data_IF_983623166331
#
_entry.id   IF_983623166331
#
_cell.length_a   1.000
_cell.length_b   1.000
_cell.length_c   1.000
_cell.angle_alpha   90.00
_cell.angle_beta   90.00
_cell.angle_gamma   90.00
#
_symmetry.space_group_name_H-M   'P 1'
#
loop_
_entity.id
_entity.type
_entity.pdbx_description
1 polymer ?
#
# COMPACT_ATOMS: atom_id res chain seq x y z
N UNK A 1 -1.49 -16.49 0.22
CA UNK A 1 -2.02 -15.15 0.11
C UNK A 1 0.08 -14.27 -1.10
N UNK A 2 0.46 -16.41 -1.53
CA UNK A 2 1.82 -16.06 -2.79
C UNK A 2 1.52 -15.03 -3.60
N UNK A 3 0.35 -14.10 -3.66
CA UNK A 3 0.56 -13.12 -4.97
C UNK A 3 1.00 -11.88 -4.72
N UNK A 4 1.57 -11.67 -3.39
CA UNK A 4 2.10 -10.54 -2.77
C UNK A 4 3.10 -10.06 -3.59
N UNK A 5 3.93 -11.25 -2.81
CA UNK A 5 5.52 -11.25 -3.69
C UNK A 5 5.78 -10.43 -5.13
N UNK A 6 4.99 -11.76 -5.76
CA UNK A 6 4.81 -10.96 -7.17
C UNK A 6 4.14 -9.68 -7.43
N UNK A 7 3.28 -8.73 -7.12
CA UNK A 7 2.61 -7.70 -7.09
C UNK A 7 3.61 -6.93 -6.32
N UNK A 8 3.89 -6.71 -5.07
CA UNK A 8 4.89 -5.95 -4.04
C UNK A 8 5.81 -5.51 -5.20
N UNK A 9 7.17 -6.67 -5.82
CA UNK A 9 8.02 -6.24 -6.56
C UNK A 9 7.53 -6.12 -7.76
N UNK A 10 6.92 -6.21 -8.50
CA UNK A 10 6.69 -6.06 -9.83
C UNK A 10 5.56 -5.32 -10.14
N UNK A 11 4.68 -5.01 -9.47
CA UNK A 11 3.47 -4.12 -9.47
C UNK A 11 3.83 -2.69 -8.51
N UNK A 12 3.20 -2.72 -7.31
CA UNK A 12 3.19 -2.05 -6.75
C UNK A 12 4.25 -1.27 -6.58
N UNK A 13 5.31 -2.03 -6.36
CA UNK A 13 6.86 -0.57 -6.38
C UNK A 13 6.95 0.10 -7.67
N UNK A 14 6.39 -0.25 -8.93
CA UNK A 14 5.99 0.50 -9.79
C UNK A 14 4.99 1.46 -10.45
N UNK A 15 4.01 1.08 -9.55
CA UNK A 15 2.81 1.87 -9.47
C UNK A 15 2.21 2.20 -7.86
N UNK A 16 3.36 2.45 -7.26
CA UNK A 16 3.15 3.11 -5.81
C UNK A 16 2.20 4.68 -6.09
N UNK A 17 1.13 4.74 -5.36
CA UNK A 17 0.67 6.43 -5.23
C UNK A 17 0.43 6.67 -6.72
N UNK A 18 -0.42 5.60 -7.57
CA UNK A 18 -1.08 5.91 -8.57
C UNK A 18 -2.45 5.40 -8.88
N UNK A 19 -3.60 6.06 -9.04
CA UNK A 19 -4.87 5.48 -9.31
C UNK A 19 -5.02 3.68 -9.28
N UNK A 20 -3.95 3.80 -10.21
CA UNK A 20 -3.97 2.28 -10.87
C UNK A 20 -3.31 1.21 -9.81
N UNK A 21 -2.72 1.93 -8.54
CA UNK A 21 -2.37 0.73 -7.74
C UNK A 21 -3.30 0.27 -6.81
N UNK A 22 -3.48 -0.83 -6.60
CA UNK A 22 -4.60 -1.71 -5.87
C UNK A 22 -3.85 -1.77 -4.22
N UNK A 23 -2.80 -1.68 -3.88
CA UNK A 23 -2.19 -1.30 -2.84
C UNK A 23 -2.26 0.42 -2.41
N UNK A 24 -2.42 1.32 -2.94
CA UNK A 24 -2.55 2.69 -2.85
C UNK A 24 -3.61 2.49 -1.77
N UNK A 25 -4.07 3.70 -0.63
CA UNK A 25 -5.17 3.85 -0.07
C UNK A 25 -5.55 4.90 -0.32
N UNK A 26 -6.47 5.31 -0.86
CA UNK A 26 -7.51 6.75 -1.22
C UNK A 26 -7.60 7.73 -0.51
N UNK A 27 -7.52 8.78 0.02
CA UNK A 27 -7.73 9.92 0.39
C UNK A 27 -9.48 9.99 0.66
N UNK A 28 -9.90 9.44 2.08
CA UNK A 28 -11.43 8.93 2.19
C UNK A 28 -12.26 7.99 1.84
N UNK A 29 -11.50 6.76 1.69
CA UNK A 29 -11.28 5.13 1.77
C UNK A 29 -11.48 5.01 2.95
N UNK A 30 -12.16 4.08 2.94
CA UNK A 30 -12.06 3.54 4.97
C UNK A 30 -11.03 2.18 4.44
N UNK A 31 -10.52 1.89 5.30
CA UNK A 31 -10.25 0.10 5.63
C UNK A 31 -10.91 -0.83 5.06
N UNK A 32 -11.71 -0.49 5.77
CA UNK A 32 -12.73 -1.65 5.10
C UNK A 32 -13.35 -2.07 3.40
N UNK A 33 -13.21 -0.25 3.08
CA UNK A 33 -13.23 -0.84 1.37
C UNK A 33 -12.21 -1.09 0.86
N UNK A 34 -10.88 -0.86 1.35
CA UNK A 34 -9.61 -0.69 1.00
C UNK A 34 -9.70 -2.54 0.75
N UNK A 35 -9.65 -3.13 2.24
CA UNK A 35 -9.19 -4.42 2.11
C UNK A 35 -9.79 -5.21 0.84
N UNK A 36 -10.75 -5.24 0.37
CA UNK A 36 -11.07 -6.65 -0.32
C UNK A 36 -10.71 -5.44 -1.64
N UNK A 37 -10.76 -4.97 -1.89
CA UNK A 37 -9.92 -4.18 -3.48
C UNK A 37 -8.51 -4.08 -3.01
N UNK A 38 -7.32 -4.39 -2.55
CA UNK A 38 -5.98 -4.17 -2.47
C UNK A 38 -6.03 -6.41 -2.77
N UNK A 39 -6.88 -6.69 -1.34
CA UNK A 39 -6.73 -8.19 -2.13
C UNK A 39 -6.62 -8.45 -3.42
N UNK A 40 -8.29 -8.40 -4.16
CA UNK A 40 -8.41 -8.24 -4.63
C UNK A 40 -7.94 -8.06 -6.45
N UNK A 41 -7.65 -7.03 -5.92
CA UNK A 41 -6.68 -6.11 -7.19
C UNK A 41 -5.19 -6.30 -7.61
N UNK A 42 -4.84 -6.65 -5.91
CA UNK A 42 -3.25 -7.37 -6.09
C UNK A 42 -3.34 -8.78 -6.64
N UNK A 43 -4.02 -9.91 -6.58
CA UNK A 43 -4.30 -11.29 -6.77
C UNK A 43 -4.25 -10.87 -8.63
N UNK A 44 -4.92 -10.25 -9.35
CA UNK A 44 -5.02 -9.92 -10.68
C UNK A 44 -4.26 -9.33 -11.31
N UNK A 45 -3.65 -8.41 -10.25
CA UNK A 45 -2.36 -7.69 -10.68
C UNK A 45 -1.54 -8.73 -11.09
N UNK A 46 -0.76 -8.82 -9.88
CA UNK A 46 0.08 -10.64 -9.90
C UNK A 46 -0.03 -11.70 -11.37
N UNK A 47 -1.45 -12.50 -11.32
CA UNK A 47 -1.74 -12.97 -12.20
C UNK A 47 -1.24 -12.89 -13.88
N UNK A 48 -1.74 -11.05 -13.85
CA UNK A 48 -1.57 -10.13 -15.76
C UNK A 48 -0.17 -9.89 -15.35
N UNK A 49 0.59 -10.05 -14.46
CA UNK A 49 2.55 -10.04 -14.44
C UNK A 49 2.84 -10.79 -14.75
N UNK A 50 1.94 -11.97 -14.60
CA UNK A 50 2.77 -13.52 -14.71
C UNK A 50 2.52 -14.16 -16.80
N UNK A 51 1.13 -13.48 -16.26
CA UNK A 51 0.91 -13.68 -17.70
C UNK A 51 1.75 -13.21 -18.72
N UNK A 52 1.89 -12.21 -18.75
CA UNK A 52 2.50 -10.68 -19.51
C UNK A 52 4.38 -11.14 -19.35
N UNK A 53 4.70 -12.28 -18.09
CA UNK A 53 5.74 -12.59 -18.60
C UNK A 53 6.02 -13.96 -19.55
N UNK A 54 4.96 -14.66 -19.61
CA UNK A 54 4.98 -16.00 -20.13
C UNK A 54 4.40 -15.65 -21.59
N UNK A 55 3.48 -14.77 -21.54
CA UNK A 55 3.60 -14.62 -23.16
C UNK A 55 4.70 -13.77 -23.62
N UNK A 56 5.57 -13.53 -23.04
CA UNK A 56 7.05 -13.00 -23.93
C UNK A 56 8.03 -14.27 -23.97
N UNK A 57 7.82 -15.24 -23.35
CA UNK A 57 8.55 -16.45 -23.12
C UNK A 57 7.81 -17.25 -24.18
N UNK A 58 6.63 -17.10 -24.96
CA UNK A 58 5.55 -17.79 -25.72
C UNK A 58 5.57 -18.82 -25.01
N UNK A 59 4.91 -19.19 -24.09
CA UNK A 59 4.93 -20.63 -23.06
C UNK A 59 3.47 -20.08 -22.60
N UNK A 60 2.74 -21.26 -22.08
CA UNK A 60 1.97 -21.41 -21.00
C UNK A 60 2.06 -20.69 -19.63
N UNK A 61 1.22 -19.84 -18.94
CA UNK A 61 1.11 -19.11 -18.03
C UNK A 61 0.57 -20.71 -16.85
N UNK A 62 -0.08 -21.79 -17.24
CA UNK A 62 -0.84 -22.76 -16.65
C UNK A 62 0.25 -23.86 -16.13
N UNK A 63 1.55 -23.46 -15.54
CA UNK A 63 2.89 -23.96 -14.79
C UNK A 63 3.37 -24.31 -14.16
N UNK A 64 4.11 -25.62 -13.08
CA UNK A 64 4.35 -24.97 -12.00
C UNK A 64 5.91 -24.16 -12.18
N UNK A 65 6.47 -23.69 -12.90
CA UNK A 65 7.36 -22.00 -13.66
C UNK A 65 6.99 -21.03 -13.13
N UNK A 66 5.47 -21.52 -13.13
CA UNK A 66 4.36 -20.09 -12.74
C UNK A 66 4.45 -19.58 -11.30
N UNK A 67 5.40 -18.02 -10.85
CA UNK A 67 5.41 -18.05 -9.48
C UNK A 67 4.61 -18.44 -8.41
N UNK A 68 3.51 -17.71 -9.36
CA UNK A 68 1.67 -17.88 -8.58
C UNK A 68 1.49 -18.73 -7.92
N UNK A 69 1.55 -20.20 -9.32
CA UNK A 69 1.17 -21.14 -9.04
C UNK A 69 2.21 -21.88 -8.10
N UNK A 70 3.50 -21.84 -8.26
CA UNK A 70 4.18 -22.53 -7.18
C UNK A 70 3.97 -21.70 -5.45
N UNK A 71 4.26 -20.51 -5.65
CA UNK A 71 3.76 -19.90 -4.28
C UNK A 71 2.70 -20.63 -4.01
N UNK A 72 1.43 -20.93 -4.20
CA UNK A 72 0.19 -21.42 -3.86
C UNK A 72 0.47 -22.89 -3.10
N UNK A 73 1.20 -23.68 -3.97
CA UNK A 73 1.75 -24.70 -4.05
C UNK A 73 2.09 -24.87 -2.78
N UNK A 74 3.43 -24.09 -2.66
CA UNK A 74 4.06 -24.37 -1.37
C UNK A 74 3.38 -24.01 -0.11
N UNK A 75 2.23 -23.03 0.06
CA UNK A 75 1.06 -23.01 0.90
C UNK A 75 0.30 -24.27 1.29
N UNK A 76 -0.04 -25.00 -0.01
CA UNK A 76 -0.42 -25.91 0.24
C UNK A 76 0.29 -27.27 1.06
N UNK A 77 1.54 -27.59 0.48
CA UNK A 77 2.76 -27.96 0.76
C UNK A 77 2.36 -28.18 2.08
N UNK A 78 2.75 -26.84 3.05
CA UNK A 78 3.20 -26.52 3.85
C UNK A 78 2.06 -26.29 5.25
N UNK A 79 0.67 -26.17 4.93
CA UNK A 79 -0.48 -26.83 5.42
C UNK A 79 -0.67 -28.25 5.68
N UNK A 80 -0.71 -28.97 4.40
CA UNK A 80 -0.60 -29.97 4.47
C UNK A 80 0.05 -30.97 5.78
N UNK A 81 1.54 -30.61 5.44
CA UNK A 81 2.66 -31.23 6.45
C UNK A 81 1.97 -30.70 8.26
N UNK A 82 1.86 -29.81 8.22
CA UNK A 82 0.96 -29.17 9.83
C UNK A 82 -0.14 -30.01 9.98
N UNK A 83 -1.03 -30.05 9.39
CA UNK A 83 -2.55 -31.08 9.62
C UNK A 83 -1.75 -32.28 9.57
N UNK A 84 -1.27 -32.78 8.82
CA UNK A 84 -0.45 -34.16 9.39
C UNK A 84 0.58 -34.36 10.58
N UNK A 85 0.78 -33.18 11.12
CA UNK A 85 2.01 -33.24 11.93
C UNK A 85 1.00 -32.99 13.68
N UNK A 86 0.14 -32.20 13.33
CA UNK A 86 -0.94 -32.29 14.36
C UNK A 86 -1.99 -31.87 14.29
N UNK A 87 -2.52 -32.57 13.67
CA UNK A 87 -3.64 -32.96 12.99
C UNK A 87 -4.92 -31.98 12.69
N UNK A 88 -5.97 -32.27 11.98
CA UNK A 88 -6.88 -31.27 11.48
C UNK A 88 -7.39 -30.26 12.37
N UNK A 89 -7.43 -30.45 13.42
CA UNK A 89 -8.26 -29.70 14.44
C UNK A 89 -7.28 -28.26 14.50
N UNK A 90 -5.88 -28.03 13.93
CA UNK A 90 -5.25 -26.54 13.71
C UNK A 90 -6.02 -26.35 12.39
N UNK A 91 -6.62 -26.59 11.96
CA UNK A 91 -7.18 -25.82 10.72
C UNK A 91 -7.70 -24.76 10.94
N UNK A 92 -8.49 -24.75 11.98
CA UNK A 92 -9.00 -23.03 12.20
C UNK A 92 -8.19 -22.07 12.44
N UNK A 93 -6.98 -22.65 13.08
CA UNK A 93 -6.17 -21.25 13.64
C UNK A 93 -5.05 -21.20 12.55
N UNK A 94 -4.98 -22.07 11.71
CA UNK A 94 -4.28 -21.46 10.61
C UNK A 94 -5.00 -20.18 9.57
N UNK A 95 -6.36 -20.84 9.46
CA UNK A 95 -7.33 -20.03 8.87
C UNK A 95 -7.00 -18.37 9.53
N UNK A 96 -7.72 -18.03 10.50
CA UNK A 96 -7.12 -17.17 11.76
C UNK A 96 -6.10 -16.63 11.81
N UNK A 97 -4.88 -17.18 11.38
CA UNK A 97 -3.27 -16.82 11.56
C UNK A 97 -2.99 -15.58 10.16
N UNK A 98 -3.94 -16.65 9.07
CA UNK A 98 -4.04 -15.74 7.42
C UNK A 98 -4.51 -15.03 7.25
N UNK A 99 -6.03 -15.00 7.76
CA UNK A 99 -6.59 -13.94 7.94
C UNK A 99 -5.93 -12.41 8.26
N UNK A 100 -5.54 -12.96 9.58
CA UNK A 100 -4.77 -11.73 10.20
C UNK A 100 -3.23 -11.10 10.07
N UNK A 101 -2.55 -12.38 8.91
CA UNK A 101 -1.33 -11.87 8.41
C UNK A 101 -1.94 -10.43 7.66
N UNK A 102 -2.65 -10.97 6.32
CA UNK A 102 -3.30 -10.65 5.42
C UNK A 102 -3.79 -9.27 5.79
N UNK A 103 -4.24 -9.30 6.90
CA UNK A 103 -5.11 -7.75 7.68
C UNK A 103 -3.99 -6.73 7.81
N UNK A 104 -3.02 -7.45 8.77
CA UNK A 104 -1.94 -6.64 9.31
C UNK A 104 -1.07 -6.07 8.08
N UNK A 105 -0.65 -6.76 6.89
CA UNK A 105 0.23 -6.31 5.57
C UNK A 105 -0.63 -5.47 5.11
N UNK A 106 -1.54 -5.97 4.80
CA UNK A 106 -2.61 -4.49 3.92
C UNK A 106 -3.02 -3.43 4.61
N UNK A 107 -3.03 -3.63 6.46
CA UNK A 107 -2.97 -2.25 7.09
C UNK A 107 -2.17 -1.26 6.79
N UNK A 108 -0.70 -1.98 6.61
CA UNK A 108 -0.05 -1.61 6.63
C UNK A 108 0.21 -0.69 5.46
N UNK A 109 0.31 -1.28 4.06
CA UNK A 109 0.08 -0.77 2.97
C UNK A 109 -0.98 0.03 2.51
N UNK A 110 -2.29 -0.04 3.44
CA UNK A 110 -3.27 1.31 2.98
C UNK A 110 -3.13 2.42 4.13
N UNK A 111 -1.97 2.38 5.58
CA UNK A 111 -1.09 3.30 6.37
C UNK A 111 -0.43 4.36 5.78
N UNK A 112 0.80 3.32 4.85
CA UNK A 112 1.75 3.88 4.21
C UNK A 112 1.39 4.52 2.87
N UNK A 113 0.35 4.44 2.03
CA UNK A 113 0.08 5.35 1.05
C UNK A 113 -1.07 6.05 1.34
N UNK A 114 -1.73 6.21 2.18
CA UNK A 114 -2.97 6.69 2.54
C UNK A 114 -3.13 8.49 1.97
N UNK A 115 -3.79 8.65 1.06
CA UNK A 115 -4.22 9.78 -0.20
C UNK A 115 -2.92 9.80 -0.53
N UNK A 116 -1.86 9.58 -1.17
CA UNK A 116 -0.55 9.58 -1.80
C UNK A 116 -1.18 9.48 -3.12
N UNK A 117 -0.43 10.38 -4.22
CA UNK A 117 -0.52 10.81 -5.61
C UNK A 117 0.70 11.08 -6.13
N UNK A 118 1.14 10.40 -7.04
CA UNK A 118 2.58 10.81 -7.98
C UNK A 118 1.11 11.78 -9.26
N UNK A 119 2.13 12.62 -9.29
CA UNK A 119 1.40 13.67 -10.80
C UNK A 119 2.65 13.30 -12.11
N UNK A 120 1.51 13.58 -12.97
CA UNK A 120 1.47 13.04 -14.56
C UNK A 120 2.61 14.03 -15.26
N UNK A 121 3.94 13.61 -15.36
CA UNK A 121 4.31 14.94 -16.21
C UNK A 121 3.83 15.41 -17.87
N UNK A 122 4.39 16.16 -18.02
CA UNK A 122 3.81 16.33 -19.40
C UNK A 122 3.74 15.46 -20.53
N UNK A 123 5.25 14.43 -20.54
CA UNK A 123 5.04 13.33 -21.10
C UNK A 123 4.19 12.46 -21.03
N UNK A 124 3.00 12.37 -20.02
CA UNK A 124 1.97 11.54 -19.81
C UNK A 124 2.33 10.77 -18.85
N UNK A 125 3.55 10.45 -18.42
CA UNK A 125 3.94 9.41 -17.44
C UNK A 125 4.23 9.52 -15.65
N UNK A 126 3.86 8.79 -14.93
CA UNK A 126 4.07 9.41 -13.53
C UNK A 126 5.62 9.86 -13.26
N UNK A 127 5.78 10.43 -12.97
CA UNK A 127 6.68 11.05 -11.97
C UNK A 127 7.75 9.87 -11.05
N UNK A 128 8.94 10.29 -11.09
CA UNK A 128 9.66 8.84 -9.99
C UNK A 128 8.93 8.81 -8.66
N UNK A 129 8.99 7.56 -8.29
CA UNK A 129 8.47 7.58 -6.84
C UNK A 129 9.87 8.03 -5.67
N UNK A 130 9.51 8.63 -4.79
CA UNK A 130 10.55 9.29 -4.12
C UNK A 130 9.56 9.35 -2.81
N UNK A 131 10.50 10.19 -1.70
CA UNK A 131 10.14 9.97 -0.05
C UNK A 131 8.83 10.61 0.05
N UNK A 132 8.32 11.89 -0.56
CA UNK A 132 6.91 11.64 -0.35
C UNK A 132 5.92 11.33 -0.81
N UNK A 133 5.99 9.88 -1.71
CA UNK A 133 5.06 9.36 -1.92
C UNK A 133 4.25 8.14 -1.10
N UNK A 134 5.10 8.95 0.50
CA UNK A 134 4.04 7.59 1.39
C UNK A 134 4.61 7.96 2.76
N UNK A 135 3.99 7.75 3.37
CA UNK A 135 3.84 8.01 5.40
C UNK A 135 5.44 6.97 5.65
N UNK A 136 5.90 7.57 6.72
CA UNK A 136 7.47 7.02 7.31
C UNK A 136 6.47 6.75 8.82
N UNK A 137 7.36 5.84 9.54
CA UNK A 137 6.67 6.00 10.98
C UNK A 137 8.06 6.14 11.94
N UNK A 138 8.03 6.59 12.68
CA UNK A 138 9.40 7.20 13.55
C UNK A 138 9.79 6.05 14.80
N UNK A 139 8.57 5.32 15.10
CA UNK A 139 8.35 4.90 16.31
C UNK A 139 9.81 3.52 16.85
N UNK A 140 10.46 4.27 17.46
CA UNK A 140 12.17 3.52 17.70
C UNK A 140 11.09 1.93 18.33
N UNK A 141 10.65 1.46 19.07
CA UNK A 141 10.53 0.73 19.54
C UNK A 141 9.59 -0.55 18.80
N UNK A 142 9.18 0.04 17.46
CA UNK A 142 8.42 -0.91 16.63
C UNK A 142 9.28 -0.93 15.58
N UNK A 143 10.52 -0.02 15.16
CA UNK A 143 11.05 -0.23 14.37
C UNK A 143 12.25 -1.25 14.54
N UNK A 144 12.98 -2.04 15.82
CA UNK A 144 13.39 -2.79 16.10
C UNK A 144 12.51 -4.05 16.39
N UNK A 145 11.46 -4.34 16.22
CA UNK A 145 10.61 -5.43 15.93
C UNK A 145 9.95 -5.79 14.62
N UNK A 146 10.08 -4.50 13.59
CA UNK A 146 9.54 -4.64 12.42
C UNK A 146 10.74 -4.73 11.45
N UNK A 147 11.90 -5.11 12.02
CA UNK A 147 13.22 -4.52 11.43
C UNK A 147 12.83 -3.29 10.11
N UNK A 148 12.53 -2.14 11.09
CA UNK A 148 12.54 -1.21 9.86
C UNK A 148 11.69 -0.92 9.05
N UNK A 149 11.07 -1.63 8.91
CA UNK A 149 9.53 -1.34 8.00
C UNK A 149 9.23 0.20 7.82
N UNK A 150 8.96 0.66 8.77
CA UNK A 150 8.84 1.95 8.89
C UNK A 150 9.68 3.20 8.43
N UNK A 151 10.83 2.61 7.44
CA UNK A 151 11.10 3.87 7.25
C UNK A 151 11.11 3.47 5.00
N UNK A 152 9.56 3.17 5.07
CA UNK A 152 8.82 2.90 4.06
C UNK A 152 9.37 4.01 2.97
N UNK A 153 9.13 4.80 2.94
CA UNK A 153 9.64 5.97 2.36
C UNK A 153 10.89 5.44 1.12
N UNK A 154 12.09 5.31 1.95
CA UNK A 154 13.37 5.17 1.41
C UNK A 154 13.28 3.71 0.66
N UNK A 155 12.27 2.90 1.17
CA UNK A 155 12.16 1.00 0.24
C UNK A 155 11.42 2.23 -0.82
N UNK A 156 10.88 2.41 -1.22
CA UNK A 156 9.56 2.77 -2.43
C UNK A 156 10.85 3.63 -3.53
N UNK A 157 11.73 4.77 -2.38
CA UNK A 157 12.63 5.55 -3.18
C UNK A 157 13.56 4.64 -3.94
N UNK A 158 14.39 3.67 -3.03
CA UNK A 158 15.59 3.20 -3.30
C UNK A 158 15.10 1.43 -3.08
N UNK A 159 14.19 0.70 -3.42
CA UNK A 159 14.07 -0.49 -3.49
C UNK A 159 15.40 -1.93 -3.45
N UNK A 160 16.59 -1.06 -3.58
CA UNK A 160 17.41 -2.15 -4.35
C UNK A 160 18.64 -1.65 -2.62
N UNK A 161 18.04 -0.84 -2.01
CA UNK A 161 19.08 -0.49 -0.69
C UNK A 161 18.60 -1.43 0.45
N UNK A 162 19.56 -2.29 1.00
CA UNK A 162 19.37 -3.17 2.00
C UNK A 162 18.62 -2.63 3.42
N UNK A 163 17.56 -3.16 4.08
CA UNK A 163 16.36 -2.67 5.14
C UNK A 163 17.33 -1.72 6.08
N UNK A 164 18.39 -2.90 6.83
CA UNK A 164 19.41 -1.99 7.96
C UNK A 164 19.70 -0.43 7.87
N UNK A 165 20.19 -0.62 6.11
CA UNK A 165 20.39 1.19 5.76
C UNK A 165 19.30 1.78 5.21
N UNK A 166 18.20 1.62 5.12
CA UNK A 166 17.04 2.96 5.00
C UNK A 166 17.18 4.02 5.82
N UNK A 167 17.03 4.87 4.70
CA UNK A 167 17.10 6.32 5.71
C UNK A 167 15.75 7.22 5.62
N UNK A 168 15.64 8.06 6.51
CA UNK A 168 14.96 9.07 7.00
C UNK A 168 14.89 10.50 6.20
N UNK A 169 14.17 10.78 5.51
CA UNK A 169 14.35 12.14 4.66
C UNK A 169 13.04 13.22 5.33
N UNK A 170 13.83 13.85 5.18
CA UNK A 170 12.74 15.61 5.81
C UNK A 170 11.62 15.63 4.94
N UNK A 171 11.33 15.20 3.60
CA UNK A 171 10.35 15.39 2.66
C UNK A 171 9.24 14.77 3.18
N UNK A 172 9.83 13.10 3.60
CA UNK A 172 8.19 11.97 3.50
C UNK A 172 7.49 12.60 4.92
N UNK A 173 6.01 12.46 4.52
CA UNK A 173 5.01 12.76 5.83
C UNK A 173 5.21 11.49 6.54
N UNK A 174 5.01 12.14 8.22
CA UNK A 174 5.20 11.14 9.30
C UNK A 174 3.84 10.36 9.86
N UNK A 175 3.41 9.20 10.24
CA UNK A 175 2.12 8.79 10.70
C UNK A 175 2.72 9.37 12.77
N UNK A 176 1.39 9.78 12.70
CA UNK A 176 1.41 10.70 14.14
C UNK A 176 1.83 9.60 15.44
N UNK A 177 1.48 8.12 14.80
CA UNK A 177 1.54 7.08 16.27
C UNK A 177 2.65 5.80 15.34
N UNK A 178 3.25 5.26 16.55
CA UNK A 178 3.44 3.73 15.05
C UNK A 178 2.50 3.45 14.78
N UNK A 179 2.94 1.73 13.97
CA UNK A 179 1.97 1.04 12.73
C UNK A 179 0.69 0.69 14.13
N UNK A 180 0.86 -0.12 14.90
CA UNK A 180 0.18 -0.33 16.11
C UNK A 180 -0.85 0.36 16.45
N UNK A 181 -0.80 1.40 16.66
CA UNK A 181 -1.45 2.38 17.28
C UNK A 181 -2.56 2.52 15.74
N UNK A 182 -1.76 3.29 14.96
CA UNK A 182 -2.52 3.53 13.31
C UNK A 182 -3.28 2.41 12.89
N UNK A 183 -2.55 1.44 13.03
CA UNK A 183 -3.84 0.22 12.21
C UNK A 183 -5.27 0.01 13.27
N UNK A 184 -5.51 -0.09 14.50
CA UNK A 184 -6.32 0.71 15.49
C UNK A 184 -7.19 1.52 15.23
N UNK A 185 -6.51 2.28 15.10
CA UNK A 185 -7.27 3.75 14.88
C UNK A 185 -8.33 3.81 13.55
N UNK A 186 -7.28 2.93 12.35
CA UNK A 186 -7.70 3.09 11.20
C UNK A 186 -9.34 2.43 11.17
N UNK A 187 -9.62 1.00 11.55
CA UNK A 187 -10.66 0.30 12.12
C UNK A 187 -12.01 1.22 12.35
N UNK A 188 -11.57 2.65 12.86
CA UNK A 188 -12.64 3.71 13.48
C UNK A 188 -12.81 4.97 12.26
N UNK A 189 -13.20 4.70 10.59
CA UNK A 189 -12.84 5.55 10.13
C UNK A 189 -13.52 7.13 10.48
N UNK A 190 -14.21 7.50 10.75
CA UNK A 190 -14.35 9.02 11.61
C UNK A 190 -13.21 9.23 12.48
N UNK A 191 -12.87 8.63 13.31
CA UNK A 191 -11.28 8.59 13.59
C UNK A 191 -10.31 8.78 12.79
N UNK A 192 -10.30 8.06 12.14
CA UNK A 192 -9.07 7.55 10.79
C UNK A 192 -9.15 9.14 10.24
N UNK A 193 -9.89 9.44 9.42
CA UNK A 193 -10.22 10.91 8.78
C UNK A 193 -10.02 12.53 9.55
N UNK A 194 -10.48 12.40 10.94
CA UNK A 194 -9.97 13.41 11.44
C UNK A 194 -8.50 13.29 11.66
N UNK A 195 -7.90 12.36 12.06
CA UNK A 195 -6.21 12.36 12.27
C UNK A 195 -5.84 12.46 11.15
N UNK A 196 -5.96 11.76 9.48
CA UNK A 196 -4.96 11.43 8.60
C UNK A 196 -5.67 12.97 7.54
N UNK A 197 -6.97 13.06 7.23
CA UNK A 197 -7.33 13.91 6.17
C UNK A 197 -6.40 14.94 6.27
N UNK A 198 -6.56 16.11 7.12
CA UNK A 198 -5.50 17.08 7.50
C UNK A 198 -4.37 17.17 6.99
N UNK A 199 -3.75 15.65 7.20
CA UNK A 199 -2.23 15.86 7.30
C UNK A 199 -1.72 15.42 5.35
N UNK A 200 -2.98 14.84 4.73
CA UNK A 200 -2.63 14.84 3.68
C UNK A 200 -2.85 16.13 2.67
N UNK A 201 -4.14 16.88 3.38
CA UNK A 201 -3.57 18.26 2.47
C UNK A 201 -2.87 19.31 3.11
N UNK A 202 -2.09 19.09 4.22
CA UNK A 202 -0.86 19.67 4.03
C UNK A 202 0.34 18.91 3.81
N UNK A 203 0.08 17.62 3.51
CA UNK A 203 1.42 17.02 2.54
C UNK A 203 1.19 18.32 0.87
N UNK A 204 0.08 18.34 0.76
CA UNK A 204 -0.03 19.09 -0.19
C UNK A 204 -0.40 20.46 -0.26
N UNK A 205 -0.01 21.15 0.31
CA UNK A 205 -0.58 22.64 0.78
C UNK A 205 -1.55 23.11 0.32
N UNK A 206 -2.39 21.97 0.64
CA UNK A 206 -3.70 22.76 0.44
C UNK A 206 -4.00 22.19 -0.61
N UNK A 207 -3.91 21.57 -2.18
CA UNK A 207 -3.91 21.15 -2.92
C UNK A 207 -4.90 19.76 -3.10
N UNK A 208 -5.90 19.66 -2.89
CA UNK A 208 -6.63 18.66 -2.83
C UNK A 208 -6.68 17.56 -4.10
N UNK A 209 -6.71 18.35 -5.26
CA UNK A 209 -6.53 18.00 -6.59
C UNK A 209 -4.68 17.07 -6.82
N UNK A 210 -3.76 17.31 -6.32
CA UNK A 210 -2.80 17.10 -5.86
C UNK A 210 -3.06 15.13 -5.42
N UNK A 211 -4.50 15.52 -4.91
CA UNK A 211 -4.21 14.05 -3.44
C UNK A 211 -5.00 12.72 -4.46
N UNK A 212 -4.66 11.25 -3.91
CA UNK A 212 -5.67 10.07 -4.63
C UNK A 212 -7.10 10.15 -4.56
N UNK A 213 -7.86 10.73 -4.73
CA UNK A 213 -9.26 11.02 -4.24
C UNK A 213 -9.98 9.24 -4.04
N UNK A 214 -10.86 9.17 -3.01
CA UNK A 214 -11.73 8.11 -3.29
C UNK A 214 -12.96 8.14 -4.27
N UNK A 215 -13.13 7.50 -4.99
CA UNK A 215 -14.47 8.26 -6.42
C UNK A 215 -15.93 8.44 -5.43
N UNK A 216 -16.40 8.21 -4.33
CA UNK A 216 -16.88 8.36 -3.79
C UNK A 216 -17.40 9.45 -2.60
N UNK A 217 -16.19 9.79 -2.41
CA UNK A 217 -15.76 10.65 -1.39
C UNK A 217 -15.04 12.54 -2.46
N UNK A 218 -14.94 12.35 -3.86
CA UNK A 218 -14.39 13.14 -4.55
C UNK A 218 -15.31 14.70 -4.43
N UNK A 219 -16.73 14.22 -5.02
CA UNK A 219 -16.68 16.21 -5.13
C UNK A 219 -17.27 16.46 -3.12
N UNK A 220 -17.51 15.66 -2.74
CA UNK A 220 -17.10 15.90 -1.16
C UNK A 220 -16.02 16.56 -0.85
N UNK A 221 -14.69 15.90 -0.51
CA UNK A 221 -13.83 16.77 -0.63
C UNK A 221 -13.33 17.80 -1.14
N UNK A 222 -13.61 17.93 -2.54
CA UNK A 222 -13.24 18.93 -3.68
C UNK A 222 -14.00 20.31 -3.25
N UNK A 223 -15.70 19.77 -3.11
CA UNK A 223 -16.36 21.04 -2.13
C UNK A 223 -15.70 21.61 -0.72
N UNK A 224 -15.20 20.49 -0.24
CA UNK A 224 -14.83 20.86 1.30
C UNK A 224 -13.27 21.92 1.76
N UNK A 225 -12.94 21.54 0.66
CA UNK A 225 -11.10 21.96 0.98
C UNK A 225 -10.81 22.28 -0.39
N UNK A 226 -11.22 22.45 -1.97
CA UNK A 226 -11.15 23.33 -3.07
C UNK A 226 -10.90 24.47 -3.12
N UNK A 227 -11.70 24.95 -2.24
CA UNK A 227 -11.73 26.66 -2.10
C UNK A 227 -10.46 27.48 -1.47
N UNK A 228 -9.79 26.37 -1.38
CA UNK A 228 -8.07 26.80 -0.46
C UNK A 228 -6.83 27.70 -1.28
N UNK A 229 -7.23 26.71 -2.92
CA UNK A 229 -6.01 26.86 -3.69
C UNK A 229 -6.30 27.88 -4.57
N UNK A 230 -7.18 28.96 -4.30
CA UNK A 230 -7.00 30.08 -5.43
C UNK A 230 -6.76 31.13 -4.95
N UNK A 231 -6.35 31.19 -3.44
CA UNK A 231 -6.51 32.57 -3.00
C UNK A 231 -4.34 32.43 -2.78
N UNK A 232 -3.67 31.50 -3.84
CA UNK A 232 -2.40 31.85 -3.87
C UNK A 232 -1.81 32.51 -4.96
N UNK A 233 -2.66 32.68 -5.96
CA UNK A 233 -2.14 33.43 -7.36
C UNK A 233 -2.91 34.90 -7.36
N UNK A 234 -3.41 35.50 -6.29
CA UNK A 234 -3.98 37.09 -6.63
C UNK A 234 -2.86 37.28 -5.43
N UNK A 235 -2.24 37.53 -4.75
CA UNK A 235 -1.38 37.85 -4.33
C UNK A 235 0.41 38.20 -5.29
N UNK A 236 0.98 38.06 -6.02
CA UNK A 236 1.69 38.12 -7.06
C UNK A 236 1.26 38.87 -8.61
N UNK A 237 0.65 39.90 -8.19
CA UNK A 237 0.50 40.72 -9.99
C UNK A 237 0.96 41.90 -8.99
#
# INVERSE_FOLDING_TARGET
YGHFYIEHNRGHHVRVATPEDPASGRLGETVWEFMPRTVWGSLKSAWELEEKRFARLKKSPYTFKNDLINAWMFTVVLWGFALAAFGPAIFPYLLVQAVLGIWLLESVNYLEHYGMKRQKLESGRYERVNASHSWNSNNIGTNVLLYHLQRHSDHHANPTRRYQALRDFKEAPVLPTGYAGMIVLSWVPQIWRRVMDHRVLDHYEGDIGRANLHPRMRDTYVRKYGQGSSTVLEGAA
#
